data_IF_517304374971
#
_entry.id   IF_517304374971
#
_cell.length_a   1.000
_cell.length_b   1.000
_cell.length_c   1.000
_cell.angle_alpha   90.00
_cell.angle_beta   90.00
_cell.angle_gamma   90.00
#
_symmetry.space_group_name_H-M   'P 1'
#
loop_
_entity.id
_entity.type
_entity.pdbx_description
1 polymer ?
#
# COMPACT_ATOMS: atom_id res chain seq x y z
N UNK A 1 -23.08 -16.72 -1.18
CA UNK A 1 -22.27 -15.89 -0.54
C UNK A 1 -21.18 -15.34 -1.37
N UNK A 2 -21.28 -14.37 -1.65
CA UNK A 2 -20.14 -13.78 -2.41
C UNK A 2 -18.67 -13.76 -1.52
N UNK A 3 -17.72 -13.68 -1.83
CA UNK A 3 -15.86 -14.07 -1.05
C UNK A 3 -16.20 -12.65 -0.56
N UNK A 4 -15.87 -12.57 0.76
CA UNK A 4 -15.50 -11.37 1.51
C UNK A 4 -14.05 -11.25 1.38
N UNK A 5 -13.56 -9.92 0.23
CA UNK A 5 -12.63 -9.46 0.41
C UNK A 5 -11.57 -9.61 1.17
N UNK A 6 -10.50 -10.39 1.38
CA UNK A 6 -9.39 -9.89 3.28
C UNK A 6 -8.95 -9.09 2.68
N UNK A 7 -9.03 -8.34 3.93
CA UNK A 7 -7.67 -6.74 4.02
C UNK A 7 -6.54 -6.91 4.13
N UNK A 8 -6.12 -7.13 3.16
CA UNK A 8 -4.52 -6.96 3.00
C UNK A 8 -4.26 -5.60 2.86
N UNK A 9 -3.04 -5.18 3.88
CA UNK A 9 -2.78 -3.66 4.10
C UNK A 9 -1.54 -3.19 3.52
N UNK A 10 -1.41 -2.58 2.70
CA UNK A 10 0.20 -2.52 1.49
C UNK A 10 1.03 -1.20 2.51
N UNK A 11 1.63 -1.87 3.15
CA UNK A 11 2.79 -1.30 3.49
C UNK A 11 3.55 -0.14 1.88
N UNK A 12 2.81 1.34 1.75
CA UNK A 12 3.42 2.11 1.10
C UNK A 12 4.73 2.45 1.37
N UNK A 13 5.43 2.80 0.95
CA UNK A 13 6.80 2.96 2.20
C UNK A 13 6.98 4.51 2.76
N UNK A 14 6.02 4.76 3.52
CA UNK A 14 6.34 6.00 4.58
C UNK A 14 6.93 4.95 5.73
N UNK A 15 8.36 5.38 5.67
CA UNK A 15 9.01 4.82 6.47
C UNK A 15 8.27 5.09 7.77
N UNK A 16 7.82 3.38 8.53
CA UNK A 16 7.77 3.71 10.10
C UNK A 16 6.20 4.21 9.80
N UNK A 17 5.04 2.95 10.33
CA UNK A 17 3.86 3.27 10.38
C UNK A 17 3.91 3.81 12.34
N UNK A 18 3.44 5.22 11.59
CA UNK A 18 3.83 6.17 13.04
C UNK A 18 2.44 5.75 13.50
N UNK A 19 2.33 5.75 14.83
CA UNK A 19 1.47 5.77 16.15
C UNK A 19 2.15 7.87 15.96
N UNK A 20 0.38 8.05 16.18
CA UNK A 20 0.73 9.73 16.67
C UNK A 20 0.87 9.81 17.75
N UNK A 21 1.61 9.95 18.51
CA UNK A 21 2.49 10.93 19.43
C UNK A 21 0.63 11.38 20.04
N UNK A 22 0.16 10.72 21.51
CA UNK A 22 -0.78 11.62 21.93
C UNK A 22 -0.52 13.06 21.97
N UNK A 23 -1.65 13.81 21.30
CA UNK A 23 -1.06 15.33 21.42
C UNK A 23 -0.54 15.62 22.91
N UNK A 24 0.48 15.30 23.30
CA UNK A 24 0.86 16.16 24.80
C UNK A 24 0.52 17.37 24.82
N UNK A 25 0.53 17.91 26.62
CA UNK A 25 0.37 19.76 26.77
C UNK A 25 1.49 20.83 26.26
N UNK A 26 1.88 20.46 25.09
CA UNK A 26 3.38 21.18 24.56
C UNK A 26 2.65 22.73 24.39
N UNK A 27 3.11 23.65 24.59
CA UNK A 27 2.97 25.37 23.74
C UNK A 27 2.54 25.46 22.59
N UNK A 28 1.62 25.79 22.04
CA UNK A 28 1.29 25.83 20.31
C UNK A 28 2.85 26.17 19.47
N UNK A 29 3.80 26.38 19.96
CA UNK A 29 5.09 26.88 19.06
C UNK A 29 5.80 25.74 19.24
N UNK A 30 5.54 24.56 20.04
CA UNK A 30 6.77 23.76 20.14
C UNK A 30 6.33 22.33 19.72
N UNK A 31 5.19 22.22 19.14
CA UNK A 31 4.22 21.51 18.33
C UNK A 31 4.95 21.90 17.20
N UNK A 32 4.44 22.96 16.62
CA UNK A 32 5.09 23.33 15.34
C UNK A 32 6.15 22.98 14.76
N UNK A 33 7.10 23.44 15.85
CA UNK A 33 8.84 23.05 15.68
C UNK A 33 8.89 21.47 15.29
N UNK A 34 8.61 20.80 16.13
CA UNK A 34 8.55 19.19 16.00
C UNK A 34 8.23 19.31 14.41
N UNK A 35 7.28 19.02 14.29
CA UNK A 35 5.90 19.50 12.58
C UNK A 35 7.66 19.47 11.95
N UNK A 36 7.93 20.70 11.89
CA UNK A 36 8.23 21.18 10.72
C UNK A 36 10.04 20.48 10.30
N UNK A 37 10.58 20.29 11.46
CA UNK A 37 12.12 19.57 11.80
C UNK A 37 11.57 18.09 11.03
N UNK A 38 10.62 17.17 11.60
CA UNK A 38 10.35 15.99 11.14
C UNK A 38 9.82 16.11 9.60
N UNK A 39 9.00 16.68 9.15
CA UNK A 39 8.77 16.96 7.15
C UNK A 39 10.42 17.22 6.66
N UNK A 40 10.91 18.47 7.01
CA UNK A 40 12.09 18.67 6.76
C UNK A 40 12.85 17.28 6.99
N UNK A 41 12.91 16.73 7.73
CA UNK A 41 13.57 14.91 7.74
C UNK A 41 13.54 13.90 6.58
N UNK A 42 12.11 13.68 6.76
CA UNK A 42 11.59 13.25 6.05
C UNK A 42 11.00 13.51 4.18
N UNK A 43 11.49 14.77 4.17
CA UNK A 43 12.06 15.33 2.67
C UNK A 43 13.06 14.95 2.62
N UNK A 44 14.31 15.14 3.21
CA UNK A 44 15.49 14.84 3.10
C UNK A 44 15.82 13.52 3.14
N UNK A 45 15.37 12.44 3.74
CA UNK A 45 15.01 11.00 3.37
C UNK A 45 14.44 10.49 2.04
N UNK A 46 13.33 11.01 1.31
CA UNK A 46 12.92 10.98 0.16
C UNK A 46 13.80 11.42 -1.03
N UNK A 47 14.88 12.20 -0.42
CA UNK A 47 15.41 12.78 -1.21
C UNK A 47 16.73 12.31 -1.75
N UNK A 48 16.84 11.01 -0.56
CA UNK A 48 18.35 10.66 -0.26
C UNK A 48 19.23 11.28 0.27
N UNK A 49 18.87 12.73 0.59
CA UNK A 49 19.59 13.47 1.25
C UNK A 49 19.94 12.77 3.14
N UNK A 50 21.15 11.89 3.00
CA UNK A 50 20.60 11.33 4.27
C UNK A 50 21.80 11.73 5.52
N UNK A 51 22.30 12.81 5.50
CA UNK A 51 23.05 13.88 6.02
C UNK A 51 21.93 15.29 6.15
N UNK A 52 21.44 15.11 5.44
CA UNK A 52 19.95 16.46 5.79
C UNK A 52 19.36 15.83 7.11
N UNK A 53 18.87 14.53 6.23
CA UNK A 53 17.79 13.66 7.37
C UNK A 53 18.24 13.65 8.71
N UNK A 54 19.66 12.89 8.51
CA UNK A 54 19.79 12.47 10.07
C UNK A 54 19.91 14.21 11.56
N UNK A 55 20.20 14.93 10.46
CA UNK A 55 20.57 16.15 11.09
C UNK A 55 18.98 16.87 11.44
N UNK A 56 18.02 16.89 10.75
CA UNK A 56 16.35 17.68 10.80
C UNK A 56 15.88 16.48 11.85
N UNK A 57 16.00 14.68 12.08
CA UNK A 57 15.71 14.26 13.04
C UNK A 57 15.92 14.54 14.03
N UNK A 58 17.64 14.19 14.24
CA UNK A 58 18.02 14.96 15.81
C UNK A 58 17.61 15.67 16.44
N UNK A 59 17.57 16.89 15.29
CA UNK A 59 17.14 18.43 16.14
C UNK A 59 15.66 18.20 16.21
N UNK A 60 14.72 17.47 15.80
CA UNK A 60 13.12 17.60 15.82
C UNK A 60 13.18 16.53 17.14
N UNK A 61 14.29 15.74 17.87
CA UNK A 61 14.24 14.61 18.88
C UNK A 61 14.81 15.58 19.87
N UNK A 62 15.66 16.93 19.63
CA UNK A 62 16.08 17.64 20.81
C UNK A 62 14.92 18.68 21.49
N UNK A 63 13.96 19.16 20.85
CA UNK A 63 12.69 19.83 21.03
C UNK A 63 11.61 19.02 21.70
N UNK A 64 11.67 17.83 21.34
CA UNK A 64 10.61 17.14 21.52
C UNK A 64 10.17 16.92 23.10
N UNK A 65 9.42 16.92 23.35
CA UNK A 65 8.87 16.62 24.95
C UNK A 65 8.34 15.44 25.22
N UNK A 66 7.63 14.80 24.24
CA UNK A 66 7.31 13.33 24.17
C UNK A 66 8.19 12.26 24.38
N UNK A 67 8.85 11.63 25.21
CA UNK A 67 9.74 10.73 25.75
C UNK A 67 9.35 10.00 24.63
N UNK A 68 8.50 9.53 23.99
CA UNK A 68 8.49 8.06 23.01
C UNK A 68 8.71 8.55 21.93
N UNK A 69 8.06 10.02 21.51
CA UNK A 69 8.44 10.56 19.85
C UNK A 69 9.78 10.72 19.87
N UNK A 70 10.25 11.41 21.26
CA UNK A 70 11.77 12.08 21.05
C UNK A 70 12.67 10.59 20.64
N UNK A 71 12.39 9.32 21.42
CA UNK A 71 13.31 8.17 21.28
C UNK A 71 13.37 7.75 19.35
N UNK A 72 11.66 7.79 19.39
CA UNK A 72 11.72 6.98 17.98
C UNK A 72 12.55 8.42 17.34
N UNK A 73 12.82 9.76 17.35
CA UNK A 73 12.99 10.58 16.33
C UNK A 73 14.55 10.36 16.43
N UNK A 74 15.42 10.51 17.47
CA UNK A 74 16.73 9.83 17.65
C UNK A 74 17.00 8.18 16.95
N UNK A 75 16.05 7.19 16.83
CA UNK A 75 16.14 5.77 16.24
C UNK A 75 16.24 6.12 14.97
N UNK A 76 15.35 7.30 14.10
CA UNK A 76 15.28 7.28 12.61
C UNK A 76 16.92 8.66 12.24
N UNK A 77 16.98 9.25 12.78
CA UNK A 77 18.42 9.83 13.09
C UNK A 77 19.59 9.06 13.12
N UNK A 78 19.68 7.94 13.70
CA UNK A 78 20.43 7.18 13.61
C UNK A 78 20.87 6.10 11.97
N UNK A 79 19.30 5.97 11.49
CA UNK A 79 19.19 5.04 10.65
C UNK A 79 19.85 6.08 9.69
N UNK A 80 19.35 7.06 9.36
CA UNK A 80 19.96 8.25 8.37
C UNK A 80 21.27 8.21 8.14
N UNK A 81 21.63 8.15 9.67
CA UNK A 81 23.82 8.48 9.72
C UNK A 81 24.11 7.46 9.87
N UNK A 82 23.74 6.05 9.82
CA UNK A 82 24.00 5.20 9.09
C UNK A 82 24.06 4.88 7.56
N UNK A 83 22.90 5.02 7.00
CA UNK A 83 22.98 5.18 5.61
C UNK A 83 23.88 6.15 5.03
N UNK A 84 24.47 6.87 5.56
CA UNK A 84 25.00 8.51 4.73
C UNK A 84 26.87 7.97 5.71
N UNK A 85 26.79 6.82 6.15
CA UNK A 85 28.19 5.81 6.68
C UNK A 85 28.76 6.77 7.23
N UNK A 86 27.91 6.96 8.80
CA UNK A 86 28.51 8.08 9.44
C UNK A 86 27.93 6.59 10.74
N UNK A 87 28.68 5.89 10.70
CA UNK A 87 28.71 4.50 11.95
C UNK A 87 28.86 4.90 13.18
N UNK A 88 29.77 5.48 14.00
CA UNK A 88 30.52 5.93 15.20
C UNK A 88 29.05 7.00 15.32
N UNK A 89 28.52 8.22 14.59
CA UNK A 89 27.70 9.04 14.86
C UNK A 89 26.32 8.53 14.83
N UNK A 90 26.09 7.42 14.31
CA UNK A 90 24.61 6.25 14.46
C UNK A 90 25.10 5.55 15.85
N UNK A 91 25.35 4.98 16.12
CA UNK A 91 25.77 4.54 17.65
C UNK A 91 25.76 5.11 18.52
N UNK A 92 26.26 6.44 18.55
CA UNK A 92 26.09 7.28 19.33
C UNK A 92 24.31 8.13 19.57
N UNK A 93 23.85 8.45 18.19
CA UNK A 93 22.15 8.36 18.38
C UNK A 93 21.61 7.74 18.65
N UNK A 94 21.57 6.19 18.29
CA UNK A 94 21.18 5.26 18.79
C UNK A 94 20.84 4.75 20.43
N UNK A 95 22.39 4.67 20.89
CA UNK A 95 22.04 4.69 22.11
C UNK A 95 21.32 5.72 22.95
N UNK A 96 20.99 6.89 22.56
CA UNK A 96 20.39 7.96 23.26
C UNK A 96 18.64 7.71 22.66
N UNK A 97 18.62 6.75 21.50
CA UNK A 97 17.32 6.41 21.31
C UNK A 97 16.84 5.47 22.67
N UNK A 98 17.27 4.51 22.71
CA UNK A 98 17.46 3.19 23.88
C UNK A 98 17.76 3.98 25.50
N UNK A 99 18.45 4.79 25.62
CA UNK A 99 18.19 5.23 26.58
C UNK A 99 17.02 5.98 27.03
N UNK A 100 16.38 6.74 26.17
CA UNK A 100 15.14 7.39 25.85
C UNK A 100 13.97 6.92 26.19
N UNK A 101 14.09 5.40 25.84
CA UNK A 101 13.19 4.48 25.62
C UNK A 101 12.40 3.83 24.81
N UNK A 102 13.29 3.72 23.57
CA UNK A 102 13.45 3.14 22.02
C UNK A 102 12.75 2.13 22.63
N UNK A 103 12.40 0.98 21.89
CA UNK A 103 11.81 -0.27 23.15
C UNK A 103 11.46 -1.73 21.75
N UNK A 104 11.61 -0.95 20.68
CA UNK A 104 11.63 -2.11 19.50
C UNK A 104 12.85 -3.20 18.99
N UNK A 105 13.24 -3.70 19.88
CA UNK A 105 14.24 -4.32 19.57
C UNK A 105 13.97 -5.11 17.70
N UNK A 106 13.16 -6.01 17.59
CA UNK A 106 12.96 -6.33 16.45
C UNK A 106 12.79 -6.18 15.39
N UNK A 107 12.77 -4.53 15.65
CA UNK A 107 13.03 -3.50 13.88
C UNK A 107 14.23 -3.25 14.59
N UNK A 108 14.51 -2.93 15.32
CA UNK A 108 16.41 -2.43 15.76
C UNK A 108 17.10 -3.76 14.71
N UNK A 109 16.72 -4.54 15.19
CA UNK A 109 17.77 -6.16 14.85
C UNK A 109 18.00 -6.36 13.17
N UNK A 110 16.47 -6.14 12.50
CA UNK A 110 16.13 -6.07 11.27
C UNK A 110 16.27 -4.94 10.27
N UNK A 111 16.45 -3.92 11.08
CA UNK A 111 15.95 -2.78 10.07
C UNK A 111 17.49 -2.71 9.31
N UNK A 112 17.15 -2.89 7.87
CA UNK A 112 18.58 -2.53 6.49
C UNK A 112 18.97 -1.84 6.67
N UNK A 113 18.74 -0.50 7.34
CA UNK A 113 19.12 0.41 7.24
C UNK A 113 20.73 0.71 8.55
N UNK A 114 20.35 -0.05 9.08
CA UNK A 114 21.06 -0.66 10.70
C UNK A 114 22.36 -1.81 10.37
N UNK A 115 22.43 -2.04 9.62
CA UNK A 115 23.18 -3.71 8.39
C UNK A 115 24.86 -2.83 9.26
N UNK A 116 25.00 -2.07 8.72
CA UNK A 116 26.92 -1.64 8.79
C UNK A 116 26.77 -1.30 10.56
N UNK A 117 25.96 -1.70 11.03
CA UNK A 117 26.41 -1.14 12.99
C UNK A 117 26.33 -2.52 13.57
N UNK A 118 26.10 -3.44 13.33
CA UNK A 118 25.85 -4.85 13.51
C UNK A 118 26.97 -5.46 13.65
N UNK A 119 28.16 -5.37 13.25
CA UNK A 119 29.38 -5.85 13.46
C UNK A 119 29.94 -4.98 14.50
N UNK A 120 29.67 -3.81 14.75
CA UNK A 120 30.11 -3.21 16.29
C UNK A 120 30.38 -3.65 17.32
N UNK A 121 31.40 -3.44 18.09
CA UNK A 121 30.72 -3.80 19.61
C UNK A 121 29.92 -2.86 20.76
N UNK A 122 29.42 -2.20 20.26
CA UNK A 122 28.06 -1.39 21.06
C UNK A 122 26.89 -2.15 20.81
N UNK A 123 26.54 -2.56 19.42
CA UNK A 123 25.46 -3.51 19.41
C UNK A 123 24.56 -4.27 19.93
N UNK A 124 25.58 -5.45 20.34
CA UNK A 124 24.87 -5.57 21.43
C UNK A 124 24.04 -5.13 22.40
N UNK A 125 24.87 -4.33 23.25
CA UNK A 125 24.29 -3.79 24.45
C UNK A 125 23.16 -2.83 24.09
N UNK A 126 23.19 -2.13 22.93
CA UNK A 126 21.87 -1.64 22.29
C UNK A 126 20.79 -2.54 22.07
N UNK A 127 20.65 -3.32 21.16
CA UNK A 127 19.60 -4.14 21.29
C UNK A 127 19.20 -5.00 22.70
N UNK A 128 19.91 -5.42 23.17
CA UNK A 128 19.28 -5.76 25.00
C UNK A 128 19.10 -4.50 26.06
N UNK A 129 19.25 -2.71 25.60
CA UNK A 129 18.56 -2.12 25.96
C UNK A 129 16.94 -1.93 25.69
N UNK A 130 17.02 -2.07 24.46
CA UNK A 130 15.75 -1.77 23.81
C UNK A 130 14.68 -3.16 24.25
N UNK A 131 15.09 -4.65 24.26
CA UNK A 131 15.08 -5.40 24.86
C UNK A 131 14.31 -5.18 26.65
N UNK A 132 14.62 -4.44 26.92
CA UNK A 132 14.82 -4.04 28.41
C UNK A 132 13.40 -3.17 28.43
N UNK A 133 13.47 -1.96 27.58
CA UNK A 133 12.74 -1.11 27.19
C UNK A 133 10.83 -1.26 26.63
N UNK A 134 10.81 -2.93 26.46
CA UNK A 134 10.05 -3.64 25.99
C UNK A 134 9.21 -3.90 27.15
N UNK A 135 9.66 -4.60 27.99
CA UNK A 135 9.04 -5.27 29.59
C UNK A 135 8.22 -3.31 29.86
N UNK A 136 8.79 -2.15 30.05
CA UNK A 136 8.03 -1.05 30.23
C UNK A 136 7.12 -0.17 29.15
N UNK A 137 6.88 -0.84 27.97
CA UNK A 137 6.52 -0.12 26.97
C UNK A 137 4.61 -0.13 26.93
N UNK A 138 4.17 1.23 26.63
CA UNK A 138 2.39 0.90 26.94
C UNK A 138 2.09 -0.04 26.32
N UNK A 139 2.72 -0.38 24.84
CA UNK A 139 1.85 -1.40 24.01
C UNK A 139 3.26 -2.24 23.88
N UNK A 140 2.93 -3.28 23.61
CA UNK A 140 3.92 -3.75 22.55
C UNK A 140 3.92 -3.93 21.19
N UNK A 141 4.96 -3.72 20.56
CA UNK A 141 5.26 -3.32 18.88
C UNK A 141 4.44 -4.30 18.29
N UNK A 142 4.45 -3.79 16.80
CA UNK A 142 3.89 -4.63 16.20
C UNK A 142 5.21 -5.58 15.56
N UNK A 143 4.69 -6.83 15.36
CA UNK A 143 5.73 -7.75 15.38
C UNK A 143 6.43 -7.81 13.72
N UNK A 144 7.54 -8.32 13.36
CA UNK A 144 8.31 -7.47 12.39
C UNK A 144 8.08 -8.74 11.49
N UNK A 145 7.53 -8.71 10.49
CA UNK A 145 6.61 -9.72 9.58
C UNK A 145 7.79 -10.48 8.92
N UNK A 146 7.67 -11.86 8.59
CA UNK A 146 8.31 -12.95 7.78
C UNK A 146 7.59 -12.58 6.80
N UNK A 147 9.32 -12.69 5.39
CA UNK A 147 9.02 -12.65 3.87
C UNK A 147 8.33 -13.76 3.70
N UNK A 148 6.78 -13.97 3.55
CA UNK A 148 6.43 -15.06 2.73
C UNK A 148 6.64 -15.33 1.59
N UNK A 149 7.22 -14.22 0.71
CA UNK A 149 6.85 -14.50 -0.61
C UNK A 149 7.87 -13.57 -1.05
N UNK A 150 8.74 -13.47 -2.56
CA UNK A 150 8.41 -12.55 -3.76
C UNK A 150 8.73 -13.00 -4.68
N UNK A 151 7.34 -12.13 -5.64
CA UNK A 151 7.31 -11.92 -6.73
C UNK A 151 8.23 -10.85 -8.09
N UNK A 152 7.99 -11.24 -9.13
CA UNK A 152 8.30 -10.32 -10.10
C UNK A 152 7.18 -10.13 -10.92
N UNK A 153 6.79 -9.35 -11.59
CA UNK A 153 5.55 -9.32 -13.01
C UNK A 153 5.98 -7.71 -13.74
N UNK A 154 5.66 -8.32 -14.96
CA UNK A 154 5.14 -7.52 -15.94
C UNK A 154 6.70 -7.00 -16.53
N UNK A 155 7.37 -7.80 -16.59
CA UNK A 155 8.93 -7.33 -17.44
C UNK A 155 8.45 -9.01 -18.44
N UNK A 156 9.30 -8.97 -19.52
CA UNK A 156 9.60 -10.11 -19.96
C UNK A 156 11.47 -10.34 -20.00
N UNK A 157 11.96 -9.23 -19.11
CA UNK A 157 13.64 -9.30 -19.19
C UNK A 157 14.03 -9.53 -17.83
N UNK A 158 13.34 -9.20 -16.54
CA UNK A 158 13.66 -9.76 -15.10
C UNK A 158 12.33 -10.94 -15.13
N UNK A 159 13.16 -11.75 -14.40
CA UNK A 159 12.15 -12.60 -13.76
C UNK A 159 12.43 -12.65 -12.40
N UNK A 160 11.63 -13.73 -11.52
CA UNK A 160 11.96 -13.57 -10.22
C UNK A 160 13.10 -14.18 -9.04
N UNK A 161 13.84 -14.74 -9.77
CA UNK A 161 14.95 -14.97 -9.14
C UNK A 161 16.38 -14.05 -9.70
N UNK A 162 16.25 -13.21 -10.65
CA UNK A 162 16.84 -12.27 -10.92
C UNK A 162 16.65 -11.05 -9.99
N UNK A 163 15.49 -10.62 -10.26
CA UNK A 163 14.72 -9.80 -9.06
C UNK A 163 15.19 -9.68 -7.61
N UNK A 164 15.83 -11.24 -7.12
CA UNK A 164 15.72 -11.54 -5.49
C UNK A 164 17.24 -11.22 -5.76
N UNK A 165 17.80 -11.33 -6.42
CA UNK A 165 19.40 -11.52 -6.58
C UNK A 165 19.61 -9.63 -5.98
N UNK A 166 18.72 -9.07 -6.98
CA UNK A 166 19.40 -7.47 -6.90
C UNK A 166 18.59 -7.11 -4.90
N UNK A 167 17.58 -7.43 -4.88
CA UNK A 167 16.78 -7.10 -3.39
C UNK A 167 17.81 -7.59 -2.89
N UNK A 168 18.22 -9.01 -2.38
CA UNK A 168 19.05 -9.59 -1.63
C UNK A 168 17.94 -9.61 -0.11
N UNK A 169 16.79 -10.12 -0.56
CA UNK A 169 15.69 -10.50 0.44
C UNK A 169 15.36 -11.67 0.47
N UNK A 170 15.33 -12.31 1.57
CA UNK A 170 15.11 -14.31 2.11
C UNK A 170 14.07 -14.39 2.29
N UNK A 171 13.47 -15.07 1.79
CA UNK A 171 11.53 -15.76 1.72
C UNK A 171 12.30 -16.76 3.19
N UNK A 172 11.11 -16.66 4.15
CA UNK A 172 11.17 -16.87 5.60
C UNK A 172 12.44 -16.31 6.41
N UNK A 173 12.70 -15.10 6.30
CA UNK A 173 13.25 -14.49 7.08
C UNK A 173 12.13 -13.11 7.61
N UNK A 174 12.49 -12.77 8.50
CA UNK A 174 11.88 -11.32 8.85
C UNK A 174 12.07 -10.04 8.31
N UNK A 175 11.54 -9.17 7.57
CA UNK A 175 11.96 -8.10 6.74
C UNK A 175 11.37 -7.07 7.49
N UNK A 176 12.10 -6.05 7.33
CA UNK A 176 11.86 -4.54 7.58
C UNK A 176 12.21 -3.30 6.13
N UNK A 177 10.93 -2.92 6.29
CA UNK A 177 11.07 -1.96 4.57
C UNK A 177 11.73 -1.26 4.80
N UNK A 178 12.61 -0.43 3.63
CA UNK A 178 13.41 0.81 3.97
C UNK A 178 13.01 0.97 2.85
N UNK A 179 12.45 2.68 2.58
CA UNK A 179 11.94 3.74 1.45
C UNK A 179 12.82 4.13 0.73
N UNK A 180 13.78 4.29 1.24
CA UNK A 180 15.05 4.42 0.50
C UNK A 180 15.74 3.34 0.11
N UNK A 181 16.32 2.83 0.43
CA UNK A 181 17.03 1.34 0.15
C UNK A 181 16.04 0.78 -0.88
N UNK A 182 14.48 0.68 -0.81
CA UNK A 182 13.92 0.17 -2.16
C UNK A 182 14.21 1.40 -3.15
N UNK A 183 14.28 2.55 -3.01
CA UNK A 183 14.29 3.68 -4.19
C UNK A 183 15.51 3.22 -5.02
N UNK A 184 16.72 3.26 -4.26
CA UNK A 184 18.02 2.52 -4.98
C UNK A 184 18.11 1.38 -5.57
N UNK A 185 16.70 0.30 -5.08
CA UNK A 185 16.77 -0.97 -5.38
C UNK A 185 16.03 -0.96 -6.87
N UNK A 186 15.24 0.00 -6.93
CA UNK A 186 13.94 0.14 -7.75
C UNK A 186 14.78 0.76 -9.07
N UNK A 187 15.71 1.56 -8.86
CA UNK A 187 17.17 2.43 -9.79
C UNK A 187 17.41 1.14 -10.33
N UNK A 188 18.11 0.90 -9.43
CA UNK A 188 18.97 -0.35 -10.01
C UNK A 188 18.35 -1.63 -10.90
N UNK A 189 16.79 -1.75 -10.50
CA UNK A 189 16.50 -2.80 -11.76
C UNK A 189 16.13 -2.17 -12.89
N UNK A 190 15.86 -0.68 -12.35
CA UNK A 190 15.57 -0.17 -13.88
C UNK A 190 16.69 0.09 -14.94
N UNK A 191 17.92 -0.05 -14.60
CA UNK A 191 19.16 0.62 -15.15
C UNK A 191 19.43 -0.89 -15.63
N UNK A 192 19.52 -1.79 -14.50
CA UNK A 192 19.85 -3.27 -15.33
C UNK A 192 19.03 -3.73 -16.41
N UNK A 193 17.56 -3.72 -16.27
CA UNK A 193 16.93 -4.63 -16.97
C UNK A 193 16.23 -3.71 -18.16
N UNK A 194 16.90 -2.26 -18.51
CA UNK A 194 15.86 -1.00 -19.39
C UNK A 194 14.59 -1.16 -19.17
N UNK A 195 14.13 -1.04 -17.78
CA UNK A 195 12.40 -0.95 -17.67
C UNK A 195 12.12 0.87 -17.85
N UNK A 196 11.19 0.76 -18.40
CA UNK A 196 10.08 2.11 -17.84
C UNK A 196 9.71 2.88 -16.61
N UNK A 197 9.64 1.59 -15.73
CA UNK A 197 9.27 1.48 -14.79
C UNK A 197 9.66 0.39 -13.74
N UNK A 198 9.57 0.70 -12.46
CA UNK A 198 9.37 -0.22 -11.38
C UNK A 198 8.80 0.16 -10.17
N UNK A 199 8.48 -0.22 -9.80
CA UNK A 199 8.29 0.15 -8.22
C UNK A 199 7.98 -1.61 -6.89
N UNK A 200 8.33 -1.66 -6.49
CA UNK A 200 8.50 -2.51 -5.01
C UNK A 200 7.04 -2.46 -4.14
N UNK A 201 6.38 -2.88 -4.55
CA UNK A 201 4.67 -3.07 -3.14
C UNK A 201 5.04 -4.37 -2.38
N UNK A 202 5.17 -3.99 -1.02
CA UNK A 202 5.09 -4.87 0.39
C UNK A 202 3.28 -4.88 0.44
N UNK A 203 2.94 -5.95 0.57
CA UNK A 203 1.71 -6.22 1.39
C UNK A 203 2.02 -7.00 3.12
N UNK A 204 1.52 -6.56 3.80
CA UNK A 204 1.43 -6.75 5.32
C UNK A 204 -0.35 -7.74 5.57
N UNK A 205 -0.40 -9.38 5.80
CA UNK A 205 -1.53 -9.83 6.15
C UNK A 205 -1.83 -9.97 7.75
N UNK A 206 -2.69 -9.56 7.64
CA UNK A 206 -3.44 -9.23 9.51
C UNK A 206 -4.44 -10.24 9.22
N UNK A 207 -5.29 -11.21 8.37
CA UNK A 207 -6.16 -12.13 8.81
C UNK A 207 -4.99 -13.34 9.47
N UNK A 208 -5.95 -14.49 10.09
CA UNK A 208 -5.21 -15.07 10.90
C UNK A 208 -4.45 -16.59 10.28
N UNK A 209 -4.82 -16.54 9.15
CA UNK A 209 -4.19 -17.81 8.78
C UNK A 209 -2.82 -17.62 7.70
N UNK A 210 -2.70 -15.75 7.84
CA UNK A 210 -1.24 -15.30 7.30
C UNK A 210 -0.72 -14.23 7.90
N UNK A 211 -1.20 -14.09 9.37
CA UNK A 211 -0.74 -13.41 10.48
C UNK A 211 0.47 -13.06 10.69
N UNK A 212 1.11 -11.70 10.34
CA UNK A 212 2.70 -11.33 10.59
C UNK A 212 3.16 -11.77 9.03
N UNK A 213 2.89 -12.23 8.29
CA UNK A 213 3.53 -12.43 6.94
C UNK A 213 3.31 -10.81 6.32
N UNK A 214 4.67 -11.25 5.48
CA UNK A 214 4.74 -9.59 4.19
C UNK A 214 5.11 -10.88 2.92
N UNK A 215 4.56 -10.09 1.98
CA UNK A 215 4.80 -10.27 0.32
C UNK A 215 5.37 -8.88 0.03
N UNK A 216 6.49 -9.40 -1.24
CA UNK A 216 6.88 -8.13 -1.48
C UNK A 216 6.65 -8.60 -3.22
N UNK A 217 6.47 -7.61 -3.79
CA UNK A 217 6.16 -7.70 -5.52
C UNK A 217 6.88 -6.45 -6.13
N UNK A 218 7.86 -6.83 -6.85
CA UNK A 218 8.48 -5.61 -7.87
C UNK A 218 7.73 -6.01 -9.51
N UNK A 219 6.97 -5.03 -8.95
CA UNK A 219 5.80 -4.61 -10.62
C UNK A 219 6.61 -3.44 -11.21
N UNK A 220 6.87 -4.27 -12.49
CA UNK A 220 7.85 -3.87 -13.67
C UNK A 220 6.82 -3.40 -15.03
N UNK A 221 7.35 -2.36 -15.92
CA UNK A 221 7.18 -2.38 -17.38
C UNK A 221 8.33 -2.17 -18.24
N UNK A 222 8.22 -2.92 -19.05
CA UNK A 222 9.36 -3.06 -20.24
C UNK A 222 9.43 -1.38 -21.10
N UNK A 223 10.33 -1.26 -21.57
CA UNK A 223 10.21 -0.42 -22.88
C UNK A 223 9.39 -0.22 -23.49
N UNK A 224 8.92 -1.26 -24.06
CA UNK A 224 8.41 -1.78 -25.75
C UNK A 224 6.90 -1.56 -24.60
N UNK A 225 6.44 -2.03 -23.74
CA UNK A 225 4.86 -2.34 -22.93
C UNK A 225 4.33 -0.49 -22.06
N UNK A 226 5.30 0.49 -22.34
CA UNK A 226 5.06 1.90 -21.76
C UNK A 226 4.36 2.06 -21.90
N UNK A 227 3.06 2.38 -22.93
CA UNK A 227 1.68 2.20 -23.30
C UNK A 227 0.83 1.54 -22.03
N UNK A 228 0.93 1.26 -21.02
CA UNK A 228 0.89 0.86 -19.78
C UNK A 228 0.83 1.84 -18.66
N UNK A 229 2.07 3.06 -19.39
CA UNK A 229 1.92 4.05 -18.35
C UNK A 229 1.25 5.30 -18.60
N UNK A 230 0.37 5.00 -19.53
CA UNK A 230 -0.27 6.13 -19.61
C UNK A 230 -1.06 7.01 -18.68
N UNK A 231 -1.21 7.55 -17.86
CA UNK A 231 -1.92 8.27 -16.82
C UNK A 231 -3.27 9.65 -17.17
N UNK A 232 -3.88 9.84 -16.64
CA UNK A 232 -4.13 11.36 -16.75
C UNK A 232 -3.15 11.99 -16.39
N UNK A 233 -3.47 13.38 -16.99
CA UNK A 233 -2.28 14.73 -16.41
C UNK A 233 -2.13 14.96 -15.10
N UNK A 234 -0.95 15.04 -14.25
CA UNK A 234 -1.05 15.43 -12.84
C UNK A 234 -1.66 16.66 -12.50
N UNK A 235 -2.69 16.43 -11.50
CA UNK A 235 -3.51 17.74 -11.13
C UNK A 235 -2.47 18.58 -10.56
N UNK A 236 -2.84 19.96 -10.71
CA UNK A 236 -2.06 21.15 -10.04
C UNK A 236 -3.48 21.76 -9.04
N UNK A 237 -4.45 21.82 -8.95
CA UNK A 237 -5.22 22.26 -8.14
C UNK A 237 -5.39 22.28 -6.66
N UNK A 238 -5.84 22.89 -6.10
CA UNK A 238 -6.07 22.42 -4.43
C UNK A 238 -7.90 23.18 -3.95
N UNK A 239 -8.21 22.57 -4.57
CA UNK A 239 -9.67 22.65 -4.40
C UNK A 239 -10.07 22.02 -2.98
N UNK A 240 -11.30 23.37 -2.34
CA UNK A 240 -10.93 23.58 -1.32
C UNK A 240 -11.90 22.24 -0.26
N UNK A 241 -11.04 21.74 1.01
CA UNK A 241 -11.96 20.76 2.01
C UNK A 241 -13.04 20.84 2.09
N UNK A 242 -14.39 20.00 1.37
CA UNK A 242 -15.72 20.39 1.83
C UNK A 242 -16.40 19.89 3.06
N UNK A 243 -16.75 21.34 3.77
CA UNK A 243 -16.97 20.55 5.16
C UNK A 243 -15.99 19.84 6.05
N UNK A 244 -14.72 20.14 5.30
CA UNK A 244 -13.70 19.51 6.19
C UNK A 244 -13.65 18.15 6.32
N UNK A 245 -14.78 17.59 4.91
CA UNK A 245 -14.61 15.89 5.34
C UNK A 245 -13.67 15.04 4.79
N UNK A 246 -12.20 15.92 4.47
CA UNK A 246 -11.29 15.41 3.82
C UNK A 246 -10.45 14.97 4.85
N UNK A 247 -10.07 16.06 5.35
CA UNK A 247 -9.22 16.18 6.69
C UNK A 247 -9.95 14.90 7.47
N UNK A 248 -11.34 15.15 7.60
CA UNK A 248 -12.25 13.91 8.80
C UNK A 248 -11.93 12.80 8.34
N UNK A 249 -12.17 12.61 7.11
CA UNK A 249 -11.80 11.10 6.79
C UNK A 249 -10.23 10.48 6.84
N UNK A 250 -9.24 11.56 6.50
CA UNK A 250 -7.62 11.55 6.95
C UNK A 250 -7.47 10.52 8.36
N UNK A 251 -8.16 11.33 9.33
CA UNK A 251 -8.17 11.00 10.53
C UNK A 251 -8.56 9.77 10.94
N UNK A 252 -10.01 9.41 10.11
CA UNK A 252 -9.55 8.21 10.23
C UNK A 252 -9.16 7.13 9.87
N UNK A 253 -8.61 7.02 8.69
CA UNK A 253 -7.60 6.40 8.09
C UNK A 253 -6.57 6.24 8.97
N UNK A 254 -6.16 7.43 9.55
CA UNK A 254 -4.63 7.02 10.62
C UNK A 254 -5.59 6.35 11.81
N UNK A 255 -6.21 6.65 12.67
CA UNK A 255 -7.00 5.87 14.01
C UNK A 255 -7.11 4.02 13.54
N UNK A 256 -7.87 4.31 12.44
CA UNK A 256 -7.76 2.61 11.99
C UNK A 256 -6.63 2.04 11.73
N UNK A 257 -5.41 2.71 11.13
CA UNK A 257 -4.36 2.23 11.01
C UNK A 257 -3.43 1.83 12.19
N UNK A 258 -3.65 3.15 12.86
CA UNK A 258 -2.97 2.08 14.47
C UNK A 258 -3.99 1.54 15.09
N UNK A 259 -4.77 1.34 14.65
CA UNK A 259 -5.82 0.05 16.39
C UNK A 259 -5.42 -1.51 15.10
N UNK A 260 -5.54 -1.18 13.86
CA UNK A 260 -4.81 -2.53 12.96
C UNK A 260 -3.84 -3.07 13.57
N UNK A 261 -2.50 -1.90 13.72
CA UNK A 261 -0.97 -2.45 13.88
C UNK A 261 -1.10 -2.80 15.63
N UNK A 262 -2.35 -2.69 16.48
CA UNK A 262 -2.18 -2.66 17.30
C UNK A 262 -2.96 -4.13 17.70
N UNK A 263 -3.85 -4.89 16.78
CA UNK A 263 -4.64 -6.10 16.85
C UNK A 263 -5.80 -5.49 17.33
N UNK A 264 -6.56 -4.39 16.90
CA UNK A 264 -7.72 -4.12 18.15
C UNK A 264 -8.58 -3.94 17.32
N UNK A 265 -8.67 -4.27 15.72
CA UNK A 265 -9.94 -4.25 15.38
C UNK A 265 -10.37 -5.60 14.99
N UNK A 266 -11.49 -5.58 15.14
CA UNK A 266 -12.64 -6.74 15.20
C UNK A 266 -12.46 -6.89 13.24
N UNK A 267 -12.57 -8.07 12.88
CA UNK A 267 -12.45 -8.93 11.63
C UNK A 267 -14.37 -8.53 11.58
N UNK A 268 -15.07 -8.48 12.28
CA UNK A 268 -16.61 -8.63 12.27
C UNK A 268 -16.99 -7.05 11.84
N UNK A 269 -16.73 -6.54 12.11
CA UNK A 269 -17.06 -4.64 11.65
C UNK A 269 -17.50 -4.62 10.19
N UNK A 270 -18.85 -4.12 10.35
CA UNK A 270 -19.13 -3.81 8.96
C UNK A 270 -19.40 -2.24 8.61
N UNK A 271 -19.93 -2.28 7.24
CA UNK A 271 -19.97 -0.71 6.60
C UNK A 271 -21.53 -0.44 6.28
N UNK A 272 -21.96 1.14 7.09
CA UNK A 272 -23.32 0.97 6.36
C UNK A 272 -23.84 1.02 4.88
N UNK A 273 -22.33 1.28 3.89
CA UNK A 273 -22.43 1.50 2.60
C UNK A 273 -21.49 0.28 1.89
N UNK A 274 -22.07 0.33 0.91
CA UNK A 274 -21.11 -0.85 0.40
C UNK A 274 -19.58 -1.20 0.23
N UNK A 275 -18.83 0.14 0.22
CA UNK A 275 -17.26 0.08 0.99
C UNK A 275 -16.90 1.00 2.26
N UNK A 276 -16.24 0.83 3.23
CA UNK A 276 -15.74 1.43 4.06
C UNK A 276 -13.94 0.77 4.49
N UNK A 277 -13.14 1.55 4.64
CA UNK A 277 -11.97 1.25 4.93
C UNK A 277 -11.88 0.57 6.48
N UNK A 278 -12.22 -0.79 6.87
CA UNK A 278 -11.71 -1.72 7.97
C UNK A 278 -12.74 -1.29 8.92
N UNK A 279 -14.10 -0.43 8.41
CA UNK A 279 -15.75 -0.70 9.46
C UNK A 279 -15.28 0.36 10.67
N UNK A 280 -16.42 0.95 11.10
CA UNK A 280 -17.06 1.67 11.95
C UNK A 280 -17.06 1.20 13.55
N UNK A 281 -16.93 -0.25 13.76
CA UNK A 281 -17.49 -1.01 14.62
C UNK A 281 -16.46 -0.64 16.09
N UNK A 282 -15.43 -0.06 16.06
CA UNK A 282 -14.57 -0.04 17.07
C UNK A 282 -15.02 1.42 17.45
N UNK A 283 -15.19 1.80 19.00
CA UNK A 283 -15.68 2.55 19.53
C UNK A 283 -14.58 4.19 19.43
N UNK A 284 -13.62 3.69 19.16
CA UNK A 284 -12.73 5.02 18.93
C UNK A 284 -12.61 5.56 17.28
N UNK A 285 -13.58 4.91 16.13
CA UNK A 285 -14.25 4.85 14.91
C UNK A 285 -15.57 5.29 14.77
N UNK A 286 -16.11 4.48 16.03
CA UNK A 286 -17.80 4.64 15.50
C UNK A 286 -18.45 5.79 15.33
N UNK A 287 -17.70 7.55 15.38
CA UNK A 287 -17.99 8.86 15.51
C UNK A 287 -17.88 9.39 14.01
N UNK A 288 -17.18 8.81 13.64
CA UNK A 288 -16.90 9.58 11.89
C UNK A 288 -18.20 9.11 10.93
N UNK A 289 -18.64 7.52 10.79
CA UNK A 289 -19.51 7.07 10.15
C UNK A 289 -20.92 8.18 9.59
N UNK A 290 -21.49 8.38 10.75
CA UNK A 290 -22.72 9.22 11.05
C UNK A 290 -22.25 10.67 10.10
N UNK A 291 -21.57 11.41 10.47
CA UNK A 291 -21.07 12.65 9.89
C UNK A 291 -20.77 12.28 8.45
N UNK A 292 -19.84 11.17 7.63
CA UNK A 292 -19.98 11.10 6.44
C UNK A 292 -21.49 10.79 5.72
N UNK A 293 -22.72 10.10 5.96
CA UNK A 293 -23.68 10.01 5.74
C UNK A 293 -24.76 11.04 5.91
N UNK A 294 -24.14 11.90 6.60
CA UNK A 294 -24.88 13.30 6.95
C UNK A 294 -24.36 14.10 5.46
N UNK A 295 -23.66 14.44 5.97
CA UNK A 295 -22.65 15.25 4.79
C UNK A 295 -22.46 14.92 3.51
N UNK A 296 -21.76 13.85 3.40
CA UNK A 296 -21.05 13.58 1.86
C UNK A 296 -22.52 14.18 0.89
N UNK A 297 -23.49 13.27 0.73
CA UNK A 297 -24.64 13.52 -0.50
C UNK A 297 -24.69 14.75 -0.86
N UNK A 298 -24.53 15.89 0.00
CA UNK A 298 -24.75 17.17 -0.54
C UNK A 298 -23.48 18.15 -0.87
N UNK A 299 -21.90 17.32 -0.67
CA UNK A 299 -21.06 17.49 -1.12
C UNK A 299 -20.51 16.68 -2.15
N UNK A 300 -20.95 15.97 -3.42
CA UNK A 300 -20.74 15.01 -4.20
C UNK A 300 -19.82 15.66 -5.28
N UNK A 301 -19.98 17.29 -5.66
CA UNK A 301 -19.48 17.72 -6.66
C UNK A 301 -18.24 18.24 -6.15
N UNK A 302 -18.55 19.03 -4.96
CA UNK A 302 -16.59 19.29 -4.71
C UNK A 302 -15.93 18.19 -4.16
N UNK A 303 -16.35 16.81 -3.76
CA UNK A 303 -15.44 16.32 -3.68
C UNK A 303 -14.73 15.06 -5.01
N UNK A 304 -15.98 15.47 -5.83
CA UNK A 304 -15.21 14.73 -6.97
C UNK A 304 -14.25 16.27 -7.49
N UNK A 305 -14.27 17.37 -7.41
CA UNK A 305 -13.36 18.33 -7.99
C UNK A 305 -11.80 17.86 -7.00
N UNK A 306 -12.03 17.52 -5.73
CA UNK A 306 -10.90 16.94 -4.75
C UNK A 306 -10.32 15.99 -5.58
N UNK A 307 -11.18 14.85 -5.79
CA UNK A 307 -10.64 13.37 -6.41
C UNK A 307 -9.94 13.89 -8.12
N UNK A 308 -10.28 14.95 -8.94
CA UNK A 308 -9.70 15.04 -10.32
C UNK A 308 -9.00 16.17 -10.12
N UNK A 309 -8.88 17.25 -9.18
CA UNK A 309 -7.98 18.49 -9.23
C UNK A 309 -7.10 18.53 -8.16
N UNK A 310 -6.94 17.81 -7.10
CA UNK A 310 -6.03 18.31 -5.93
C UNK A 310 -4.45 18.12 -6.31
N UNK A 311 -3.75 18.11 -5.70
CA UNK A 311 -2.51 18.26 -6.44
C UNK A 311 -2.26 16.68 -5.35
N UNK A 312 -2.44 17.43 -4.33
CA UNK A 312 -2.19 16.21 -2.95
C UNK A 312 -3.19 15.09 -3.25
N UNK A 313 -2.36 14.01 -3.53
CA UNK A 313 -2.91 12.45 -4.09
C UNK A 313 -3.20 11.65 -3.02
N UNK A 314 -3.68 11.95 -1.24
CA UNK A 314 -3.93 11.57 -0.16
C UNK A 314 -4.88 12.08 0.05
N UNK A 315 -5.32 13.18 -0.31
CA UNK A 315 -6.42 14.46 -0.23
C UNK A 315 -7.75 13.45 -1.61
N UNK A 316 -7.07 13.41 -2.48
CA UNK A 316 -8.00 12.50 -4.13
C UNK A 316 -7.86 11.49 -2.99
N UNK A 317 -7.02 10.30 -2.99
CA UNK A 317 -7.65 8.94 -2.12
C UNK A 317 -8.80 9.21 -1.09
N UNK A 318 -8.88 9.98 -0.12
CA UNK A 318 -9.46 10.08 0.68
C UNK A 318 -10.95 10.49 0.52
N UNK A 319 -11.28 11.15 -0.98
CA UNK A 319 -12.12 11.91 -1.84
C UNK A 319 -12.51 10.58 -2.47
N UNK A 320 -11.78 9.51 -3.29
CA UNK A 320 -12.46 8.31 -3.79
C UNK A 320 -13.15 7.33 -2.48
N UNK A 321 -12.74 7.56 -1.65
CA UNK A 321 -13.88 6.69 -0.55
C UNK A 321 -14.90 7.35 0.04
N UNK A 322 -14.94 8.74 0.63
CA UNK A 322 -16.04 9.53 0.73
C UNK A 322 -17.02 9.67 -0.54
N UNK A 323 -16.69 9.75 -1.51
CA UNK A 323 -17.98 9.38 -2.72
C UNK A 323 -18.59 7.99 -2.96
N UNK A 324 -17.90 6.73 -1.89
CA UNK A 324 -18.69 5.71 -1.46
C UNK A 324 -20.09 6.02 -1.16
N UNK A 325 -20.17 7.13 -0.05
CA UNK A 325 -21.79 7.36 0.30
C UNK A 325 -22.50 8.13 -0.86
N UNK A 326 -22.54 8.17 -2.40
CA UNK A 326 -23.32 8.71 -2.82
C UNK A 326 -24.93 8.27 -2.59
N UNK A 327 -25.53 8.72 -3.12
CA UNK A 327 -27.07 8.13 -3.08
C UNK A 327 -27.49 7.20 -3.93
N UNK A 328 -26.38 6.55 -4.56
CA UNK A 328 -27.17 5.59 -5.64
C UNK A 328 -25.19 5.08 -5.56
N UNK A 329 -25.55 3.61 -6.51
CA UNK A 329 -24.21 2.87 -6.85
C UNK A 329 -23.87 3.37 -8.29
N UNK A 330 -24.52 3.78 -9.10
CA UNK A 330 -24.67 4.35 -10.46
C UNK A 330 -23.93 5.96 -10.47
N UNK A 331 -24.12 6.85 -9.09
CA UNK A 331 -23.88 8.01 -8.83
C UNK A 331 -22.27 7.88 -8.34
N UNK A 332 -22.20 6.82 -7.59
CA UNK A 332 -20.68 6.34 -7.26
C UNK A 332 -19.61 5.91 -8.44
N UNK A 333 -20.13 5.04 -8.90
CA UNK A 333 -19.37 5.07 -10.05
C UNK A 333 -19.38 6.01 -11.42
N UNK A 334 -20.28 6.57 -11.40
CA UNK A 334 -19.79 7.86 -12.62
C UNK A 334 -18.91 8.65 -12.14
N UNK A 335 -18.68 8.47 -10.64
CA UNK A 335 -17.85 9.94 -10.23
C UNK A 335 -16.55 9.06 -10.12
N UNK A 336 -15.92 7.74 -10.29
CA UNK A 336 -14.89 7.30 -10.00
C UNK A 336 -14.29 6.31 -11.30
N UNK A 337 -15.18 6.48 -12.48
CA UNK A 337 -14.75 5.59 -13.34
C UNK A 337 -13.38 6.49 -13.80
N UNK A 338 -13.71 7.99 -14.07
CA UNK A 338 -13.25 8.56 -15.10
C UNK A 338 -11.57 9.19 -14.43
N UNK A 339 -11.41 8.56 -13.14
CA UNK A 339 -10.20 8.25 -12.04
C UNK A 339 -9.29 6.90 -12.26
N UNK A 340 -9.62 6.45 -12.70
CA UNK A 340 -9.03 4.52 -12.91
C UNK A 340 -7.41 4.93 -12.95
N UNK A 341 -7.57 5.88 -14.41
CA UNK A 341 -5.89 6.13 -14.80
C UNK A 341 -5.42 7.49 -13.53
N UNK A 342 -5.34 7.38 -12.64
CA UNK A 342 -5.11 8.88 -11.98
C UNK A 342 -3.44 8.89 -11.85
N UNK A 343 -2.50 9.45 -12.04
CA UNK A 343 -1.02 9.26 -11.76
C UNK A 343 -0.76 8.94 -10.64
N UNK A 344 -1.39 9.01 -9.38
CA UNK A 344 -1.23 8.03 -7.86
C UNK A 344 -1.64 6.80 -7.89
N UNK A 345 -1.02 5.56 -7.47
CA UNK A 345 -1.19 4.63 -7.25
C UNK A 345 -2.02 4.26 -6.04
N UNK A 346 -2.00 5.29 -5.04
CA UNK A 346 -2.61 5.24 -4.22
C UNK A 346 -4.10 5.66 -4.11
N UNK A 347 -4.29 6.74 -5.06
CA UNK A 347 -5.86 6.98 -5.58
C UNK A 347 -6.15 6.21 -6.71
N UNK A 348 -5.39 5.63 -7.38
CA UNK A 348 -5.74 4.24 -8.13
C UNK A 348 -6.72 2.92 -7.66
N UNK A 349 -5.89 2.48 -6.21
CA UNK A 349 -6.22 1.95 -5.80
C UNK A 349 -7.81 1.98 -4.48
N UNK A 350 -7.54 3.39 -4.52
CA UNK A 350 -9.17 3.16 -4.09
C UNK A 350 -10.27 3.66 -4.50
N UNK A 351 -9.86 4.33 -5.43
CA UNK A 351 -11.19 4.22 -6.93
C UNK A 351 -11.63 2.74 -7.50
N UNK A 352 -10.39 1.57 -7.07
CA UNK A 352 -10.46 0.47 -7.96
C UNK A 352 -11.21 -0.22 -6.77
N UNK A 353 -10.59 0.03 -5.39
CA UNK A 353 -11.51 -0.72 -4.43
C UNK A 353 -13.06 -0.35 -4.45
N UNK A 354 -13.27 0.83 -4.14
CA UNK A 354 -15.02 1.31 -4.27
C UNK A 354 -15.18 0.61 -5.12
N UNK A 355 -15.13 0.71 -6.21
CA UNK A 355 -15.86 -0.01 -7.90
C UNK A 355 -15.85 -0.83 -7.78
N UNK A 356 -14.82 -2.35 -7.11
CA UNK A 356 -14.68 -3.64 -6.86
C UNK A 356 -16.09 -3.57 -5.63
N UNK A 357 -15.88 -3.10 -4.51
CA UNK A 357 -17.45 -3.35 -3.49
C UNK A 357 -18.65 -2.87 -4.12
N UNK A 358 -18.65 -1.82 -4.96
CA UNK A 358 -19.72 -1.39 -5.21
C UNK A 358 -20.50 -2.65 -6.73
N UNK A 359 -19.53 -3.12 -7.69
CA UNK A 359 -20.00 -4.09 -8.20
C UNK A 359 -20.21 -5.34 -7.10
N UNK A 360 -19.87 -5.71 -6.61
CA UNK A 360 -20.44 -7.25 -5.65
C UNK A 360 -21.56 -6.59 -4.98
N UNK A 361 -22.16 -5.40 -4.87
CA UNK A 361 -23.16 -5.16 -3.77
C UNK A 361 -24.15 -5.03 -5.04
N UNK A 362 -24.15 -4.98 -6.36
CA UNK A 362 -24.49 -4.58 -7.20
C UNK A 362 -24.86 -6.19 -8.00
N UNK A 363 -26.21 -6.40 -8.91
CA UNK A 363 -26.82 -7.62 -9.33
C UNK A 363 -26.30 -7.57 -11.23
N UNK A 364 -26.22 -6.18 -11.29
CA UNK A 364 -26.38 -5.87 -12.69
C UNK A 364 -24.68 -5.56 -12.98
N UNK A 365 -23.85 -5.51 -14.11
CA UNK A 365 -22.71 -4.85 -14.30
C UNK A 365 -22.97 -2.99 -14.26
N UNK A 366 -22.27 -2.60 -13.52
CA UNK A 366 -21.90 -1.36 -13.14
C UNK A 366 -21.22 -0.65 -13.99
N UNK A 367 -19.82 -1.43 -14.31
CA UNK A 367 -18.62 -0.62 -14.86
C UNK A 367 -18.60 -1.64 -16.24
N UNK A 368 -17.85 -0.88 -17.39
CA UNK A 368 -17.85 -1.79 -18.79
C UNK A 368 -16.81 -2.52 -18.49
N UNK A 369 -17.01 -3.65 -19.46
CA UNK A 369 -15.87 -4.55 -19.05
C UNK A 369 -14.66 -3.77 -19.75
N UNK A 370 -14.62 -3.37 -20.53
CA UNK A 370 -13.08 -2.83 -21.22
C UNK A 370 -11.93 -1.69 -20.85
N UNK A 371 -13.04 -0.82 -19.92
CA UNK A 371 -12.74 -0.12 -18.93
C UNK A 371 -11.71 -1.24 -17.83
N UNK A 372 -12.43 -1.99 -17.52
CA UNK A 372 -11.66 -2.81 -16.02
C UNK A 372 -10.59 -3.69 -16.57
N UNK A 373 -10.94 -4.40 -17.86
CA UNK A 373 -9.59 -4.86 -18.86
C UNK A 373 -8.45 -3.88 -18.71
N UNK A 374 -8.63 -2.87 -19.33
CA UNK A 374 -7.75 -1.78 -19.25
C UNK A 374 -7.24 -1.67 -17.73
N UNK A 375 -7.86 -1.28 -16.50
CA UNK A 375 -7.03 -1.23 -15.49
C UNK A 375 -6.43 -2.86 -15.10
N UNK A 376 -7.04 -3.78 -15.30
CA UNK A 376 -6.03 -4.80 -14.86
C UNK A 376 -4.83 -5.13 -15.98
N UNK A 377 -4.88 -4.19 -16.88
CA UNK A 377 -3.42 -3.95 -17.61
C UNK A 377 -2.38 -2.79 -16.90
N UNK A 378 -2.92 -2.20 -16.09
CA UNK A 378 -1.73 -1.09 -15.17
C UNK A 378 -0.76 -1.61 -14.39
N UNK A 379 0.17 -1.06 -14.07
CA UNK A 379 1.30 -1.51 -13.97
C UNK A 379 1.55 -1.61 -12.13
N UNK A 380 0.86 -1.58 -11.78
CA UNK A 380 1.01 -2.01 -9.76
C UNK A 380 0.56 -3.21 -9.58
N UNK A 381 0.54 -4.08 -8.54
CA UNK A 381 -0.07 -5.07 -7.74
C UNK A 381 -1.92 -4.68 -7.00
N UNK A 382 -0.99 -3.06 -6.66
CA UNK A 382 -2.51 -2.86 -6.10
C UNK A 382 -3.71 -2.43 -7.07
N UNK A 383 -3.38 -1.93 -8.28
CA UNK A 383 -4.22 -1.50 -9.61
C UNK A 383 -4.60 -2.54 -9.70
N UNK A 384 -3.45 -4.20 -10.08
CA UNK A 384 -4.56 -5.29 -10.64
C UNK A 384 -4.98 -6.11 -9.42
N UNK A 385 -4.53 -5.84 -8.37
CA UNK A 385 -5.52 -6.57 -7.18
C UNK A 385 -7.28 -6.44 -6.88
N UNK A 386 -7.43 -5.35 -7.44
CA UNK A 386 -8.85 -4.79 -7.43
C UNK A 386 -9.48 -4.96 -8.69
N UNK A 387 -8.73 -4.39 -9.74
CA UNK A 387 -9.57 -4.77 -11.09
C UNK A 387 -9.91 -6.09 -11.75
N UNK A 388 -8.90 -7.10 -11.40
CA UNK A 388 -9.23 -8.75 -11.15
C UNK A 388 -10.19 -9.32 -10.38
N UNK A 389 -10.43 -8.58 -9.09
CA UNK A 389 -11.81 -9.11 -8.71
C UNK A 389 -13.00 -8.46 -9.14
N UNK A 390 -13.06 -6.66 -9.56
CA UNK A 390 -14.05 -6.26 -9.75
C UNK A 390 -14.44 -6.89 -11.48
N UNK A 391 -13.40 -7.20 -12.29
CA UNK A 391 -13.57 -8.36 -13.59
C UNK A 391 -14.36 -9.00 -12.94
N UNK A 392 -13.72 -10.49 -11.77
CA UNK A 392 -14.42 -11.35 -11.89
C UNK A 392 -16.13 -11.39 -11.36
N UNK A 393 -16.37 -9.62 -10.55
CA UNK A 393 -17.63 -9.82 -10.09
C UNK A 393 -18.50 -9.43 -11.34
N UNK A 394 -18.30 -8.54 -12.36
CA UNK A 394 -18.33 -8.21 -14.02
C UNK A 394 -18.86 -9.73 -14.20
N UNK A 395 -18.14 -10.42 -14.49
CA UNK A 395 -18.12 -11.66 -15.38
C UNK A 395 -19.31 -12.70 -15.06
N UNK A 396 -19.48 -12.62 -13.22
CA UNK A 396 -21.05 -13.54 -12.73
C UNK A 396 -22.14 -12.45 -13.15
N UNK A 397 -21.58 -11.12 -13.28
CA UNK A 397 -23.16 -10.36 -13.25
C UNK A 397 -23.63 -10.20 -14.65
N UNK A 398 -22.74 -10.71 -15.99
CA UNK A 398 -22.92 -10.95 -17.29
C UNK A 398 -23.61 -11.74 -17.60
N UNK A 399 -24.78 -11.65 -18.41
CA UNK A 399 -25.90 -12.50 -19.08
C UNK A 399 -24.73 -13.64 -19.73
N UNK A 400 -25.08 -15.00 -19.70
CA UNK A 400 -24.54 -16.13 -20.68
C UNK A 400 -23.64 -15.79 -21.97
N UNK A 401 -25.08 -15.08 -22.19
CA UNK A 401 -24.64 -15.10 -23.71
C UNK A 401 -23.83 -14.11 -23.72
N UNK A 402 -23.77 -12.98 -24.10
CA UNK A 402 -22.59 -11.49 -23.48
C UNK A 402 -21.70 -11.85 -23.18
N UNK A 403 -21.18 -12.71 -22.21
CA UNK A 403 -19.91 -13.41 -21.75
C UNK A 403 -19.64 -14.76 -22.50
N UNK A 404 -20.57 -15.58 -23.29
CA UNK A 404 -20.04 -15.94 -24.51
C UNK A 404 -19.54 -15.60 -25.65
N UNK A 405 -20.42 -14.35 -26.01
CA UNK A 405 -19.53 -13.73 -27.34
C UNK A 405 -18.50 -12.59 -26.85
N UNK A 406 -17.98 -12.04 -25.16
CA UNK A 406 -16.54 -11.57 -25.10
C UNK A 406 -15.66 -12.32 -25.01
N UNK A 407 -15.77 -13.80 -24.47
CA UNK A 407 -14.68 -14.19 -23.81
C UNK A 407 -13.46 -14.73 -24.91
N UNK A 408 -13.33 -15.13 -26.27
CA UNK A 408 -12.38 -14.66 -27.72
C UNK A 408 -11.76 -13.79 -27.24
N UNK A 409 -12.45 -12.29 -27.07
CA UNK A 409 -11.79 -11.28 -26.77
C UNK A 409 -10.86 -10.96 -25.71
N UNK A 410 -11.52 -11.48 -24.70
CA UNK A 410 -10.88 -11.46 -23.20
C UNK A 410 -9.65 -12.27 -23.01
N UNK A 411 -9.75 -13.48 -23.29
CA UNK A 411 -8.65 -13.95 -23.65
C UNK A 411 -7.45 -13.64 -24.22
N UNK A 412 -7.32 -13.53 -25.12
CA UNK A 412 -6.77 -12.64 -26.04
C UNK A 412 -5.89 -11.64 -25.75
N UNK A 413 -6.79 -10.57 -24.98
CA UNK A 413 -6.21 -9.12 -24.35
C UNK A 413 -5.48 -9.35 -22.80
N UNK A 414 -5.80 -10.66 -22.14
CA UNK A 414 -5.77 -10.78 -20.78
C UNK A 414 -5.48 -12.33 -20.66
N UNK A 415 -5.24 -13.12 -21.23
CA UNK A 415 -4.58 -14.78 -20.98
C UNK A 415 -3.37 -14.95 -20.42
N UNK A 416 -2.33 -13.99 -21.27
CA UNK A 416 -1.18 -14.16 -20.57
C UNK A 416 -0.74 -13.45 -19.49
N UNK A 417 -1.87 -12.04 -19.21
CA UNK A 417 -1.58 -11.31 -17.93
C UNK A 417 -1.86 -12.30 -17.00
N UNK A 418 -3.18 -12.88 -17.17
CA UNK A 418 -3.97 -13.79 -15.81
C UNK A 418 -3.36 -14.88 -15.53
N UNK A 419 -2.42 -15.63 -16.50
CA UNK A 419 -1.46 -16.61 -16.47
C UNK A 419 -0.24 -16.47 -15.71
N UNK A 420 0.20 -14.90 -15.91
CA UNK A 420 1.38 -14.81 -15.15
C UNK A 420 0.95 -14.76 -13.97
N UNK A 421 -0.02 -13.88 -13.66
CA UNK A 421 -0.81 -13.78 -12.02
C UNK A 421 -1.01 -15.18 -11.48
N UNK A 422 -1.44 -15.98 -11.87
CA UNK A 422 -1.58 -17.31 -11.19
C UNK A 422 -0.43 -17.75 -11.38
N UNK A 423 0.64 -17.86 -11.47
CA UNK A 423 1.98 -18.11 -10.87
C UNK A 423 2.49 -17.45 -9.64
N UNK A 424 1.91 -16.20 -9.24
CA UNK A 424 2.32 -15.10 -8.51
C UNK A 424 2.73 -16.71 -6.89
N UNK A 425 3.16 -16.06 -5.99
CA UNK A 425 2.82 -16.31 -4.56
C UNK A 425 2.11 -15.66 -3.79
N UNK A 426 1.94 -14.40 -4.36
CA UNK A 426 0.84 -13.49 -3.50
C UNK A 426 -0.63 -13.73 -3.82
N UNK A 427 -0.88 -14.19 -2.47
CA UNK A 427 -2.66 -15.02 -2.85
C UNK A 427 -3.77 -13.50 -3.61
N UNK A 428 -3.21 -12.55 -3.06
CA UNK A 428 -3.98 -11.47 -3.50
C UNK A 428 -4.33 -10.97 -4.73
N UNK A 429 -3.35 -11.03 -5.80
CA UNK A 429 -3.01 -11.38 -6.89
C UNK A 429 -3.45 -12.81 -7.68
N UNK A 430 -2.75 -13.39 -7.34
CA UNK A 430 -2.84 -14.85 -8.12
C UNK A 430 -4.42 -15.74 -7.75
N UNK A 431 -5.02 -15.54 -6.53
CA UNK A 431 -6.58 -16.63 -6.54
C UNK A 431 -7.30 -15.52 -7.21
N UNK A 432 -8.22 -14.07 -7.46
CA UNK A 432 -9.04 -13.73 -8.38
C UNK A 432 -8.27 -13.96 -9.54
N UNK A 433 -6.55 -13.99 -10.20
CA UNK A 433 -6.67 -14.28 -11.64
C UNK A 433 -6.89 -15.91 -11.70
N UNK A 434 -6.64 -16.49 -10.66
CA UNK A 434 -7.40 -18.28 -11.16
C UNK A 434 -8.73 -18.24 -11.23
N UNK A 435 -9.80 -17.58 -10.47
CA UNK A 435 -10.76 -17.28 -10.71
C UNK A 435 -11.67 -16.65 -11.93
N UNK A 436 -10.83 -15.51 -12.45
CA UNK A 436 -11.51 -15.21 -13.57
C UNK A 436 -10.75 -16.19 -14.63
N UNK A 437 -9.34 -16.97 -14.70
CA UNK A 437 -9.29 -17.94 -15.62
C UNK A 437 -10.28 -19.03 -15.51
N UNK A 438 -11.29 -19.37 -14.42
CA UNK A 438 -12.05 -20.07 -14.40
C UNK A 438 -13.22 -19.80 -15.38
N UNK A 439 -13.55 -18.48 -14.83
CA UNK A 439 -14.79 -17.74 -15.43
C UNK A 439 -14.33 -17.56 -16.97
N UNK A 440 -13.47 -17.70 -17.11
CA UNK A 440 -13.23 -17.87 -18.90
C UNK A 440 -13.06 -18.82 -20.06
N UNK A 441 -12.65 -19.79 -18.77
CA UNK A 441 -12.50 -20.77 -19.63
C UNK A 441 -13.11 -21.94 -19.54
N UNK A 442 -13.93 -21.98 -18.78
CA UNK A 442 -14.91 -23.26 -17.82
C UNK A 442 -14.17 -24.90 -17.46
N UNK A 443 -13.18 -24.20 -17.12
CA UNK A 443 -11.65 -25.04 -16.70
C UNK A 443 -11.67 -25.43 -15.16
N UNK A 444 -11.18 -26.07 -14.49
CA UNK A 444 -10.68 -26.04 -12.93
C UNK A 444 -9.36 -26.25 -12.56
N UNK A 445 -8.40 -25.82 -13.42
CA UNK A 445 -7.03 -26.10 -13.46
C UNK A 445 -6.82 -25.30 -12.31
N UNK A 446 -5.64 -25.24 -11.35
CA UNK A 446 -5.45 -24.40 -10.13
C UNK A 446 -3.36 -24.43 -10.34
N UNK A 447 -2.77 -25.01 -11.52
CA UNK A 447 -1.20 -24.43 -11.46
C UNK A 447 -1.24 -23.46 -12.58
N UNK A 448 -0.13 -22.97 -12.71
CA UNK A 448 0.14 -21.60 -13.33
C UNK A 448 0.38 -22.83 -14.65
N UNK A 449 0.95 -23.62 -14.82
CA UNK A 449 1.39 -24.57 -15.81
C UNK A 449 0.40 -25.10 -16.39
N UNK A 450 -0.43 -26.04 -16.12
CA UNK A 450 -1.98 -25.70 -16.45
C UNK A 450 -2.35 -24.71 -17.46
N UNK A 451 -2.69 -23.64 -17.22
CA UNK A 451 -3.26 -22.40 -17.55
C UNK A 451 -2.25 -22.18 -18.89
N UNK A 452 -0.74 -22.33 -18.36
CA UNK A 452 -0.23 -22.02 -20.28
C UNK A 452 -0.56 -22.93 -20.92
N UNK A 453 -0.53 -24.13 -20.62
CA UNK A 453 -0.86 -25.07 -21.45
C UNK A 453 -1.91 -24.99 -22.12
N UNK A 454 -3.20 -25.00 -21.20
CA UNK A 454 -4.31 -24.22 -21.80
C UNK A 454 -4.51 -23.14 -22.73
N UNK A 455 -3.82 -22.20 -22.55
CA UNK A 455 -3.89 -20.55 -23.43
C UNK A 455 -2.68 -20.93 -24.77
N UNK A 456 -1.91 -22.12 -24.50
CA UNK A 456 -1.54 -21.79 -25.57
C UNK A 456 -1.72 -23.09 -27.01
N UNK A 457 -3.41 -23.69 -26.26
CA UNK A 457 -4.16 -24.31 -27.33
C UNK A 457 -5.43 -23.29 -27.85
N UNK A 458 -5.04 -22.36 -27.19
CA UNK A 458 -6.27 -21.06 -27.81
C UNK A 458 -6.15 -20.96 -29.42
N UNK A 459 -7.11 -20.50 -29.74
CA UNK A 459 -6.67 -20.29 -31.31
C UNK A 459 -5.67 -19.11 -31.67
N UNK A 460 -4.79 -18.89 -31.69
CA UNK A 460 -4.21 -17.83 -33.08
C UNK A 460 -4.82 -17.11 -33.62
N UNK A 461 -5.51 -16.34 -33.32
CA UNK A 461 -6.28 -15.58 -34.72
C UNK A 461 -4.76 -14.79 -35.77
N UNK A 462 -4.17 -14.82 -36.14
CA UNK A 462 -3.29 -14.32 -37.00
C UNK A 462 -4.09 -12.70 -37.48
N UNK A 463 -3.29 -11.90 -36.67
CA UNK A 463 -3.86 -10.11 -36.23
C UNK A 463 -3.43 -9.73 -37.35
#
# INVERSE_FOLDING_TARGET
MRFVMVLGMVAVGTGCAHAPSAVGEGGPGQASAVQRLTKEAEQAYKALDFDGCARAFRASAEVDTDVGARAESYYRSAGCASLAGHADAAVEVLKRAVQGGYFDADHLQYNPELVSLHSLAAWEGIVAEARANLAKAPEAPFPVPTLAGLDAFGSRKADREGVRQVLGFEVGKPIVFSGALVSLKEALLRERYGLSFVRLGMTLFFAEERKGTAFVVADMVDAEDASRLRFLPAPKGHPPDPEGLVARWLEYEQRLFQLQMQGKLDDASSCRIAHCLGGFGHPDLASFEPEFIAKVPRNLDALTAVLGDDADADRRGAAAFLLAYAPTAEETVRRLVPCIRDGSDGVRNSVLRVLTATQEAAKLPMVDVATVVDAVSLPTTMDRNKAVYLLSYLLEDLAPEVLKAQRAGLIRQLGETLVAMSALQQPINRDPAVKVLKQLSGEEYESAEEWRAWLARQPRTTG
#
